data_IF_770868874394
#
_entry.id   IF_770868874394
#
_cell.length_a   1.000
_cell.length_b   1.000
_cell.length_c   1.000
_cell.angle_alpha   90.00
_cell.angle_beta   90.00
_cell.angle_gamma   90.00
#
_symmetry.space_group_name_H-M   'P 1'
#
loop_
_entity.id
_entity.type
_entity.pdbx_description
1 polymer ?
#
# COMPACT_ATOMS: atom_id res chain seq x y z
N UNK A 1 -8.13 42.02 -43.09
CA UNK A 1 -8.99 42.89 -43.86
C UNK A 1 -10.28 43.15 -44.98
N UNK A 2 -11.13 42.40 -44.55
CA UNK A 2 -11.84 41.62 -45.70
C UNK A 2 -13.24 42.76 -45.62
N UNK A 3 -14.17 43.67 -46.24
CA UNK A 3 -14.98 44.17 -46.28
C UNK A 3 -16.26 43.45 -47.61
N UNK A 4 -16.76 43.07 -46.27
CA UNK A 4 -18.34 42.21 -46.69
C UNK A 4 -19.23 43.90 -47.20
N UNK A 5 -19.22 44.21 -48.55
CA UNK A 5 -20.44 44.77 -48.76
C UNK A 5 -22.00 44.16 -48.74
N UNK A 6 -22.39 44.29 -48.45
CA UNK A 6 -24.13 44.09 -48.38
C UNK A 6 -24.88 44.92 -49.79
N UNK A 7 -25.01 44.47 -50.57
CA UNK A 7 -25.78 44.94 -51.80
C UNK A 7 -27.12 44.84 -51.06
N UNK A 8 -28.02 45.45 -51.16
CA UNK A 8 -29.49 45.38 -50.58
C UNK A 8 -30.32 46.55 -51.72
N UNK A 9 -31.19 45.52 -52.30
CA UNK A 9 -31.49 46.78 -53.50
C UNK A 9 -33.27 46.58 -53.22
N UNK A 10 -33.67 46.94 -52.01
CA UNK A 10 -35.21 47.53 -51.56
C UNK A 10 -35.15 48.70 -50.88
N UNK A 11 -36.68 50.11 -51.17
CA UNK A 11 -36.37 51.31 -50.95
C UNK A 11 -36.66 51.16 -49.35
N UNK A 12 -37.10 49.67 -48.82
CA UNK A 12 -36.92 50.45 -47.25
C UNK A 12 -36.45 49.52 -46.06
N UNK A 13 -34.98 49.61 -46.61
CA UNK A 13 -34.26 49.07 -45.54
C UNK A 13 -33.12 50.10 -44.66
N UNK A 14 -34.05 50.44 -43.79
CA UNK A 14 -32.72 50.97 -42.64
C UNK A 14 -31.78 49.75 -41.87
N UNK A 15 -30.96 49.82 -42.87
CA UNK A 15 -29.75 48.63 -42.49
C UNK A 15 -29.25 49.36 -41.18
N UNK A 16 -29.64 48.75 -40.08
CA UNK A 16 -28.79 48.89 -38.56
C UNK A 16 -27.05 48.25 -38.74
N UNK A 17 -26.49 48.89 -39.20
CA UNK A 17 -25.35 48.32 -38.98
C UNK A 17 -24.90 47.94 -37.59
N UNK A 18 -25.45 46.52 -36.66
CA UNK A 18 -24.65 46.18 -35.28
C UNK A 18 -22.97 45.54 -35.70
N UNK A 19 -22.47 46.95 -34.84
CA UNK A 19 -20.77 46.43 -34.70
C UNK A 19 -20.65 45.21 -33.63
N UNK A 20 -20.46 43.82 -34.73
CA UNK A 20 -20.18 42.66 -33.86
C UNK A 20 -18.77 42.99 -33.43
N UNK A 21 -17.88 43.39 -32.85
CA UNK A 21 -17.10 43.63 -32.20
C UNK A 21 -16.60 41.90 -31.79
N UNK A 22 -16.06 41.20 -33.06
CA UNK A 22 -15.55 39.87 -32.71
C UNK A 22 -14.51 40.63 -31.94
N UNK A 23 -14.28 40.78 -30.44
CA UNK A 23 -13.38 40.86 -29.62
C UNK A 23 -12.48 40.27 -30.13
N UNK A 24 -11.11 41.22 -30.39
CA UNK A 24 -9.62 40.53 -30.56
C UNK A 24 -9.53 39.56 -29.65
N UNK A 25 -9.24 38.31 -29.51
CA UNK A 25 -9.10 36.96 -28.49
C UNK A 25 -8.23 38.11 -27.47
N UNK A 26 -8.46 37.95 -26.36
CA UNK A 26 -7.52 38.61 -25.45
C UNK A 26 -6.12 38.06 -25.25
N UNK A 27 -5.28 39.00 -24.79
CA UNK A 27 -4.19 38.96 -24.97
C UNK A 27 -3.89 37.92 -24.20
N UNK A 28 -2.46 36.21 -24.59
CA UNK A 28 -2.27 35.61 -23.78
C UNK A 28 -1.87 35.83 -22.90
N UNK A 29 -2.20 35.47 -21.39
CA UNK A 29 -1.50 35.76 -20.07
C UNK A 29 -1.93 34.49 -19.16
N UNK A 30 -0.84 34.47 -18.98
CA UNK A 30 -1.00 33.13 -17.64
C UNK A 30 -1.73 32.86 -16.11
N UNK A 31 -2.99 33.29 -16.74
CA UNK A 31 -3.83 33.49 -15.41
C UNK A 31 -5.16 34.27 -15.85
N UNK A 32 -5.66 33.93 -17.04
CA UNK A 32 -6.67 34.71 -17.68
C UNK A 32 -7.85 33.64 -17.48
N UNK A 33 -7.64 31.80 -17.45
CA UNK A 33 -8.42 31.45 -16.57
C UNK A 33 -9.12 30.49 -18.11
N UNK A 34 -8.15 31.23 -19.13
CA UNK A 34 -8.31 30.57 -20.79
C UNK A 34 -7.22 29.73 -21.30
N UNK A 35 -7.68 28.59 -22.18
CA UNK A 35 -6.70 27.95 -22.68
C UNK A 35 -6.53 28.94 -24.22
N UNK A 36 -5.47 29.82 -24.05
CA UNK A 36 -5.07 30.35 -25.20
C UNK A 36 -3.35 30.96 -25.79
N UNK A 37 -3.04 31.19 -27.01
CA UNK A 37 -2.14 31.38 -27.03
C UNK A 37 -0.85 30.07 -27.28
N UNK A 38 0.23 29.71 -26.69
CA UNK A 38 0.84 28.72 -26.88
C UNK A 38 0.74 27.73 -25.90
N UNK A 39 -0.10 28.01 -24.89
CA UNK A 39 -0.34 26.97 -23.34
C UNK A 39 -1.10 25.75 -23.48
N UNK A 40 -0.42 25.06 -23.21
CA UNK A 40 -0.88 23.58 -22.95
C UNK A 40 -2.10 23.08 -22.16
N UNK A 41 -2.07 23.45 -21.32
CA UNK A 41 -3.13 23.67 -20.05
C UNK A 41 -3.97 24.89 -19.91
N UNK A 42 -5.07 25.40 -19.29
CA UNK A 42 -5.24 26.51 -19.11
C UNK A 42 -4.09 27.15 -18.10
N UNK A 43 -3.99 28.21 -18.94
CA UNK A 43 -2.69 29.01 -18.18
C UNK A 43 -1.88 28.72 -17.59
N UNK A 44 -1.56 27.33 -18.51
CA UNK A 44 -0.06 27.01 -18.35
C UNK A 44 0.60 26.25 -19.47
N UNK A 45 1.94 26.34 -19.70
CA UNK A 45 2.87 25.60 -20.46
C UNK A 45 3.42 26.53 -21.55
N UNK A 46 4.10 26.14 -22.65
CA UNK A 46 4.39 27.07 -23.50
C UNK A 46 4.93 28.06 -22.89
N UNK A 47 5.03 29.00 -23.25
CA UNK A 47 5.23 30.14 -22.89
C UNK A 47 4.94 30.07 -21.59
N UNK A 48 4.23 30.00 -20.43
CA UNK A 48 3.74 29.67 -19.28
C UNK A 48 4.73 28.76 -18.25
N UNK A 49 4.63 29.22 -17.02
CA UNK A 49 4.90 27.61 -16.44
C UNK A 49 4.53 26.50 -16.53
N UNK A 50 4.78 25.62 -16.68
CA UNK A 50 4.98 23.94 -17.02
C UNK A 50 3.53 23.90 -16.06
N UNK A 51 2.67 23.12 -17.22
CA UNK A 51 1.69 22.61 -16.09
C UNK A 51 1.74 21.66 -15.37
N UNK A 52 1.09 21.49 -13.96
CA UNK A 52 1.04 20.60 -12.99
C UNK A 52 1.13 19.19 -13.55
N UNK A 53 2.06 18.04 -13.27
CA UNK A 53 2.11 17.13 -13.21
C UNK A 53 1.74 15.67 -12.09
N UNK A 54 1.26 15.16 -12.00
CA UNK A 54 1.86 14.25 -11.01
C UNK A 54 2.71 13.38 -10.76
N UNK A 55 3.91 14.06 -11.49
CA UNK A 55 5.26 13.17 -11.44
C UNK A 55 6.26 14.76 -11.84
N UNK A 56 6.02 15.22 -11.61
CA UNK A 56 7.05 16.84 -11.73
C UNK A 56 7.74 16.71 -10.24
N UNK A 57 7.83 16.45 -9.23
CA UNK A 57 8.63 16.67 -7.80
C UNK A 57 8.43 17.87 -7.04
N UNK A 58 7.08 18.61 -8.02
CA UNK A 58 7.02 20.03 -6.96
C UNK A 58 5.19 20.03 -6.54
N UNK A 59 4.78 20.08 -5.36
CA UNK A 59 3.63 20.62 -5.12
C UNK A 59 3.13 21.47 -5.65
N UNK A 60 2.07 21.36 -6.88
CA UNK A 60 1.60 22.39 -7.23
C UNK A 60 -0.34 21.62 -7.95
N UNK A 61 -0.32 23.03 -8.59
CA UNK A 61 -2.08 22.39 -9.19
C UNK A 61 -2.88 22.59 -8.34
N UNK A 62 -3.81 21.03 -8.04
CA UNK A 62 -4.70 21.17 -6.74
C UNK A 62 -3.93 19.57 -5.92
N UNK A 63 -2.73 19.45 -5.62
CA UNK A 63 -1.92 18.32 -5.45
C UNK A 63 -2.25 18.61 -4.05
N UNK A 64 -2.35 17.68 -3.17
CA UNK A 64 -2.43 17.15 -1.47
C UNK A 64 -1.47 16.96 -1.11
N UNK A 65 -0.48 16.32 -1.48
CA UNK A 65 0.97 15.89 -1.35
C UNK A 65 2.18 16.65 -2.69
N UNK A 66 3.23 16.13 -2.79
CA UNK A 66 4.16 16.21 -4.08
C UNK A 66 3.95 15.16 -4.71
N UNK A 67 3.18 15.55 -5.92
CA UNK A 67 3.15 14.66 -7.02
C UNK A 67 1.66 14.09 -6.84
N UNK A 68 0.85 13.97 -5.70
CA UNK A 68 -0.59 13.65 -5.04
C UNK A 68 -1.59 13.87 -4.39
N UNK A 69 -2.57 13.50 -4.86
CA UNK A 69 -4.12 14.02 -4.04
C UNK A 69 -4.89 15.30 -5.39
N UNK A 70 -5.85 15.81 -4.78
CA UNK A 70 -6.68 16.76 -6.10
C UNK A 70 -6.97 15.74 -7.27
N UNK A 71 -6.53 15.95 -8.35
CA UNK A 71 -6.82 15.52 -9.66
C UNK A 71 -5.70 14.53 -9.79
N UNK A 72 -4.90 14.35 -9.21
CA UNK A 72 -3.82 13.28 -9.07
C UNK A 72 -4.27 11.97 -8.18
N UNK A 73 -2.83 10.58 -8.35
CA UNK A 73 -3.90 9.72 -7.57
C UNK A 73 -3.75 10.12 -5.66
N UNK A 74 -4.38 9.71 -4.92
CA UNK A 74 -4.34 9.78 -3.63
C UNK A 74 -3.07 9.64 -2.94
N UNK A 75 -2.67 10.72 -2.27
CA UNK A 75 -1.81 10.74 -1.43
C UNK A 75 -1.55 9.48 -0.63
N UNK A 76 -0.53 8.84 -0.11
CA UNK A 76 0.22 7.54 0.65
C UNK A 76 -0.44 7.84 1.89
N UNK A 77 -1.24 6.62 2.96
CA UNK A 77 -1.20 7.00 3.92
C UNK A 77 -1.32 5.69 4.77
N UNK A 78 -1.29 6.36 5.37
CA UNK A 78 -0.45 4.54 6.92
C UNK A 78 -2.21 3.75 7.14
N UNK A 79 -3.08 4.20 6.26
CA UNK A 79 -4.28 3.19 6.63
C UNK A 79 -5.16 3.45 5.54
N UNK A 80 -4.43 3.68 4.26
CA UNK A 80 -5.50 3.67 3.40
C UNK A 80 -5.68 2.10 2.67
N UNK A 81 -5.00 0.89 3.37
CA UNK A 81 -5.56 -0.53 2.54
C UNK A 81 -4.54 -0.84 1.23
N UNK A 82 -3.69 0.15 0.91
CA UNK A 82 -3.14 -0.15 -0.46
C UNK A 82 -2.14 0.08 -0.13
N UNK A 83 -0.79 -0.91 -0.79
CA UNK A 83 0.88 -0.47 -0.67
C UNK A 83 1.00 0.83 -1.59
N UNK A 84 1.29 1.74 -1.17
CA UNK A 84 1.43 2.83 -2.08
C UNK A 84 2.95 3.57 -0.96
N UNK A 85 3.31 5.09 -2.09
CA UNK A 85 4.62 5.89 -1.82
C UNK A 85 5.88 4.95 -0.91
N UNK A 86 6.22 5.19 -0.23
CA UNK A 86 7.24 4.45 0.26
C UNK A 86 7.48 3.46 1.77
N UNK A 87 5.95 2.84 1.48
CA UNK A 87 5.57 1.95 2.24
C UNK A 87 6.21 0.25 2.19
N UNK A 88 6.76 -0.04 3.36
CA UNK A 88 7.04 -1.59 3.18
C UNK A 88 6.22 -2.81 2.98
N UNK A 89 5.18 -2.38 3.34
CA UNK A 89 4.02 -3.35 3.59
C UNK A 89 2.48 -2.49 3.07
N UNK A 90 1.40 -3.07 3.23
CA UNK A 90 -0.02 -2.02 2.97
C UNK A 90 -0.20 -0.74 3.64
N UNK A 91 0.05 -0.74 4.69
CA UNK A 91 -0.05 0.59 5.23
C UNK A 91 0.97 0.75 6.54
N UNK A 92 2.25 0.57 5.99
CA UNK A 92 3.82 0.47 6.95
C UNK A 92 5.02 0.48 6.50
N UNK A 93 5.78 0.83 7.31
CA UNK A 93 7.14 1.53 6.96
C UNK A 93 7.19 2.45 5.75
N UNK A 94 8.17 2.74 5.89
CA UNK A 94 9.18 3.83 5.03
C UNK A 94 8.56 5.06 6.02
N UNK A 95 7.48 6.13 5.59
CA UNK A 95 6.90 7.42 6.42
C UNK A 95 6.55 6.75 7.41
N UNK A 96 5.45 5.64 7.27
CA UNK A 96 4.63 4.73 8.45
C UNK A 96 5.58 4.58 9.42
N UNK A 97 5.01 3.66 10.61
CA UNK A 97 5.12 3.16 11.79
C UNK A 97 5.96 1.86 11.21
N UNK A 98 6.86 1.54 11.51
CA UNK A 98 7.55 -0.03 10.79
C UNK A 98 6.15 -1.34 10.50
N UNK A 99 6.77 -2.04 9.58
CA UNK A 99 5.82 -3.38 9.44
C UNK A 99 6.23 -4.28 10.45
N UNK A 100 5.03 -4.74 10.89
CA UNK A 100 5.07 -6.20 11.64
C UNK A 100 6.06 -7.22 11.41
N UNK A 101 6.70 -7.89 12.39
CA UNK A 101 8.08 -9.04 11.96
C UNK A 101 7.71 -9.45 13.33
N UNK A 102 7.90 -10.81 12.35
CA UNK A 102 7.60 -12.24 13.44
C UNK A 102 8.90 -11.91 14.44
N UNK A 103 9.58 -11.38 14.63
CA UNK A 103 10.67 -10.83 15.66
C UNK A 103 10.95 -10.11 15.92
N UNK A 104 10.05 -8.81 16.17
CA UNK A 104 10.12 -7.67 16.94
C UNK A 104 10.03 -7.30 18.03
N UNK A 105 9.91 -8.45 19.18
CA UNK A 105 9.67 -8.59 20.45
C UNK A 105 8.19 -7.66 20.74
N UNK A 106 7.34 -7.29 20.01
CA UNK A 106 6.25 -6.81 20.23
C UNK A 106 4.82 -7.65 19.47
N UNK A 107 3.88 -7.52 20.52
CA UNK A 107 2.52 -8.32 19.49
C UNK A 107 2.11 -6.97 18.59
N UNK A 108 2.06 -7.19 17.42
CA UNK A 108 1.40 -6.51 16.58
C UNK A 108 0.87 -6.97 14.78
N UNK A 109 0.66 -6.39 13.82
CA UNK A 109 0.39 -7.33 12.91
C UNK A 109 -1.30 -8.07 13.09
N UNK A 110 -1.10 -8.90 12.36
CA UNK A 110 -1.80 -10.03 12.63
C UNK A 110 -1.37 -11.54 14.00
N UNK A 111 -0.61 -11.22 14.70
CA UNK A 111 0.06 -12.12 15.25
C UNK A 111 -1.06 -12.34 16.72
N UNK A 112 -0.78 -13.81 17.21
CA UNK A 112 -1.71 -14.07 18.11
C UNK A 112 -1.04 -14.02 19.80
N UNK A 113 0.33 -14.06 19.66
CA UNK A 113 1.23 -14.07 20.76
C UNK A 113 2.33 -12.88 19.87
N UNK A 114 3.18 -12.53 21.00
CA UNK A 114 4.57 -11.88 20.89
C UNK A 114 5.24 -12.35 19.87
N UNK A 115 5.33 -11.74 18.50
CA UNK A 115 6.25 -12.64 17.55
C UNK A 115 5.75 -13.99 16.85
N UNK A 116 4.50 -14.15 16.97
CA UNK A 116 3.98 -15.71 16.55
C UNK A 116 2.55 -15.34 16.50
N UNK A 117 2.30 -16.36 15.37
CA UNK A 117 0.71 -16.07 14.93
C UNK A 117 0.46 -15.69 13.88
N UNK A 118 -0.98 -15.75 13.27
CA UNK A 118 -1.32 -15.01 11.77
C UNK A 118 -0.41 -15.35 10.96
N UNK A 119 0.39 -14.20 9.81
CA UNK A 119 1.32 -14.36 9.27
C UNK A 119 2.19 -15.08 9.52
N UNK A 120 2.78 -15.11 10.67
CA UNK A 120 4.13 -15.45 11.32
C UNK A 120 4.09 -17.32 12.13
N UNK A 121 5.09 -18.11 12.59
CA UNK A 121 4.91 -19.33 13.19
C UNK A 121 3.95 -19.29 13.64
N UNK A 122 3.13 -20.43 14.24
CA UNK A 122 1.92 -20.46 15.01
C UNK A 122 2.93 -20.50 16.57
N UNK A 123 2.41 -19.88 17.17
CA UNK A 123 2.73 -19.71 18.41
C UNK A 123 2.66 -21.07 19.50
N UNK A 124 3.44 -20.84 20.09
CA UNK A 124 3.90 -22.62 21.28
C UNK A 124 2.57 -22.82 21.96
N UNK A 125 1.90 -23.93 21.83
CA UNK A 125 0.82 -24.15 22.75
C UNK A 125 1.16 -25.60 22.75
N UNK A 126 1.07 -26.54 24.14
CA UNK A 126 1.40 -27.61 24.40
C UNK A 126 0.40 -28.78 24.63
N UNK A 127 -0.05 -28.52 23.29
CA UNK A 127 -1.60 -29.70 23.40
C UNK A 127 -2.40 -29.29 21.70
N UNK A 128 -1.13 -28.75 21.18
CA UNK A 128 -2.03 -28.69 19.71
C UNK A 128 -1.58 -29.62 18.75
N UNK A 129 -1.03 -30.36 19.30
CA UNK A 129 0.05 -31.59 18.70
C UNK A 129 0.46 -31.79 17.21
N UNK A 130 0.86 -29.97 17.38
CA UNK A 130 2.50 -29.94 16.63
C UNK A 130 3.52 -29.20 16.91
N UNK A 131 4.90 -29.50 16.38
CA UNK A 131 5.87 -28.74 17.10
C UNK A 131 5.84 -27.35 16.78
N UNK A 132 5.58 -26.15 17.65
CA UNK A 132 5.95 -25.26 17.24
C UNK A 132 6.21 -24.43 18.50
N UNK A 133 6.58 -23.09 18.44
CA UNK A 133 7.18 -21.98 19.16
C UNK A 133 8.85 -22.46 19.49
N UNK A 134 8.79 -22.41 21.28
CA UNK A 134 9.97 -22.88 21.82
C UNK A 134 10.06 -24.49 22.06
N UNK A 135 9.00 -24.93 21.63
CA UNK A 135 9.16 -26.06 21.86
C UNK A 135 9.88 -27.38 21.83
N UNK A 136 10.62 -28.35 22.66
CA UNK A 136 11.83 -28.76 21.99
C UNK A 136 10.96 -30.40 21.53
N UNK A 137 10.07 -30.76 21.38
CA UNK A 137 9.23 -32.27 20.36
C UNK A 137 7.65 -31.70 20.66
N UNK A 138 6.81 -32.35 19.99
CA UNK A 138 5.52 -32.06 20.09
C UNK A 138 4.85 -31.74 21.73
N UNK A 139 4.53 -30.34 21.60
CA UNK A 139 2.93 -30.16 22.72
C UNK A 139 4.68 -30.43 24.04
N UNK A 140 5.92 -30.33 23.90
CA UNK A 140 6.41 -30.76 25.37
C UNK A 140 7.92 -29.65 24.98
N UNK A 141 8.35 -29.71 26.14
CA UNK A 141 9.72 -28.73 26.54
C UNK A 141 9.74 -27.03 26.20
N UNK A 142 10.33 -26.19 26.43
CA UNK A 142 10.51 -24.93 25.99
C UNK A 142 9.66 -23.99 26.97
N UNK A 143 8.69 -23.55 26.83
CA UNK A 143 7.65 -23.22 27.76
C UNK A 143 6.59 -23.92 28.33
N UNK A 144 6.72 -24.97 27.64
CA UNK A 144 5.83 -25.83 27.96
C UNK A 144 6.35 -27.10 28.54
N UNK A 145 5.69 -28.11 29.82
CA UNK A 145 6.21 -29.19 30.69
C UNK A 145 7.14 -30.03 29.60
N UNK A 146 8.42 -30.23 30.56
CA UNK A 146 9.54 -30.98 29.86
C UNK A 146 9.23 -32.12 29.49
N UNK A 147 9.76 -32.61 28.06
CA UNK A 147 9.29 -33.65 27.47
C UNK A 147 9.77 -35.23 28.21
N UNK A 148 8.96 -36.40 28.45
CA UNK A 148 9.47 -37.54 28.78
C UNK A 148 10.46 -38.12 27.80
N UNK A 149 11.23 -38.26 29.15
CA UNK A 149 12.80 -38.88 28.51
C UNK A 149 12.63 -40.51 27.85
N UNK A 150 13.27 -40.56 26.76
CA UNK A 150 12.67 -42.14 26.70
C UNK A 150 13.88 -42.89 27.58
N UNK A 151 12.78 -43.78 28.01
CA UNK A 151 13.39 -44.93 28.59
C UNK A 151 13.77 -46.41 27.34
N UNK A 152 15.04 -46.22 27.48
CA UNK A 152 15.17 -47.77 26.65
C UNK A 152 15.04 -48.54 28.20
N UNK A 153 13.94 -49.66 27.39
CA UNK A 153 13.71 -50.92 27.92
C UNK A 153 14.61 -52.14 27.37
N UNK A 154 15.27 -52.52 27.83
CA UNK A 154 15.82 -53.87 27.89
C UNK A 154 15.48 -54.66 27.99
N UNK A 155 14.63 -55.62 27.19
CA UNK A 155 14.27 -56.48 27.56
C UNK A 155 15.27 -58.08 27.78
N UNK A 156 15.40 -58.73 28.59
CA UNK A 156 15.81 -59.83 28.41
C UNK A 156 15.37 -60.88 29.01
N UNK A 157 15.57 -61.77 27.72
CA UNK A 157 14.44 -63.26 27.94
C UNK A 157 15.45 -63.61 27.79
N UNK A 158 14.82 -64.53 29.73
CA UNK A 158 16.10 -65.57 29.78
C UNK A 158 15.21 -67.61 29.05
N UNK A 159 16.02 -67.37 28.09
CA UNK A 159 15.03 -68.86 27.88
C UNK A 159 15.83 -70.30 28.81
N UNK A 160 16.83 -69.83 29.72
CA UNK A 160 17.27 -71.18 30.29
C UNK A 160 15.74 -71.89 30.64
N UNK A 161 16.02 -73.37 30.66
CA UNK A 161 14.81 -74.58 30.54
C UNK A 161 14.91 -74.63 32.00
N UNK A 162 16.02 -74.85 32.68
CA UNK A 162 16.41 -75.46 34.08
C UNK A 162 16.26 -74.42 35.30
N UNK A 163 15.58 -73.19 35.27
CA UNK A 163 15.60 -72.25 36.12
C UNK A 163 14.91 -72.57 37.36
N UNK A 164 14.23 -73.70 37.35
CA UNK A 164 13.33 -74.70 38.78
C UNK A 164 13.96 -74.96 39.53
N UNK A 165 15.30 -75.33 39.65
CA UNK A 165 16.32 -76.93 40.21
C UNK A 165 16.97 -76.64 40.98
N UNK A 166 17.07 -75.49 41.90
CA UNK A 166 17.43 -74.94 43.40
C UNK A 166 16.35 -75.05 44.45
N UNK A 167 16.05 -75.91 45.05
CA UNK A 167 15.21 -75.75 46.25
C UNK A 167 15.13 -77.07 46.96
N UNK A 168 15.72 -78.05 46.84
CA UNK A 168 15.57 -79.10 48.01
C UNK A 168 17.05 -79.65 48.46
N UNK A 169 17.27 -79.21 49.98
CA UNK A 169 18.43 -80.01 50.56
C UNK A 169 17.44 -80.72 51.68
#
# INVERSE_FOLDING_TARGET
MGTTEIVSNSPYSTAKMVNFCLGSAPAPTCNDGIKNGNETGVDCGGSCAPCPTCNDGIKNGNETGIDCGGSCTPCPTCSDGIKNGNETGIDCGGSCSPCPTCSDGIKNGSETGVDCGGSCSPCSTCSDGIKNGNETDVDCGGSCAPCGTCINISVEINTDPYAWRFLEY
#
